data_IF_054464571608
#
_entry.id   IF_054464571608
#
_cell.length_a   1.000
_cell.length_b   1.000
_cell.length_c   1.000
_cell.angle_alpha   90.00
_cell.angle_beta   90.00
_cell.angle_gamma   90.00
#
_symmetry.space_group_name_H-M   'P 1'
#
loop_
_entity.id
_entity.type
_entity.pdbx_description
1 polymer ?
#
# COMPACT_ATOMS: atom_id res chain seq x y z
N UNK A 1 20.52 21.46 5.02
CA UNK A 1 21.06 20.31 3.84
C UNK A 1 22.77 20.28 3.67
N UNK A 2 23.35 21.18 4.34
CA UNK A 2 25.09 20.83 5.02
C UNK A 2 24.81 19.62 5.84
N UNK A 3 23.83 19.51 6.91
CA UNK A 3 24.20 19.14 7.81
C UNK A 3 23.55 17.03 7.66
N UNK A 4 22.55 16.84 6.79
CA UNK A 4 21.76 16.27 6.14
C UNK A 4 22.80 15.54 5.16
N UNK A 5 23.87 15.73 4.27
CA UNK A 5 25.14 15.58 3.52
C UNK A 5 26.24 15.46 4.51
N UNK A 6 26.58 15.98 5.96
CA UNK A 6 26.76 14.99 6.72
C UNK A 6 26.73 14.39 7.11
N UNK A 7 25.46 13.66 7.90
CA UNK A 7 24.74 12.66 7.89
C UNK A 7 25.09 11.57 7.42
N UNK A 8 24.86 11.93 5.77
CA UNK A 8 24.52 10.91 5.06
C UNK A 8 26.56 10.26 4.96
N UNK A 9 27.25 11.01 4.98
CA UNK A 9 29.05 10.69 4.59
C UNK A 9 29.23 9.88 5.95
N UNK A 10 28.57 10.65 7.21
CA UNK A 10 28.97 9.63 8.36
C UNK A 10 27.93 7.97 8.67
N UNK A 11 27.76 7.83 7.05
CA UNK A 11 27.08 6.59 7.57
C UNK A 11 25.61 6.49 7.40
N UNK A 12 24.78 7.44 8.04
CA UNK A 12 23.65 7.40 8.72
C UNK A 12 22.50 6.77 7.90
N UNK A 13 21.29 5.59 7.59
CA UNK A 13 20.83 5.24 7.24
C UNK A 13 19.69 6.39 6.32
N UNK A 14 20.07 6.52 4.83
CA UNK A 14 19.00 7.62 4.09
C UNK A 14 17.36 7.19 3.67
N UNK A 15 16.89 6.25 5.19
CA UNK A 15 15.77 5.96 4.75
C UNK A 15 15.72 6.96 6.35
N UNK A 16 16.22 7.09 7.10
CA UNK A 16 15.96 7.96 8.77
C UNK A 16 15.48 9.36 8.38
N UNK A 17 16.89 9.78 7.28
CA UNK A 17 16.98 10.92 6.98
C UNK A 17 15.06 11.52 5.56
N UNK A 18 14.77 10.56 5.32
CA UNK A 18 13.77 10.28 3.85
C UNK A 18 12.39 10.10 5.10
N UNK A 19 12.58 10.14 5.84
CA UNK A 19 11.00 9.84 7.27
C UNK A 19 11.50 11.20 7.78
N UNK A 20 12.24 11.59 8.27
CA UNK A 20 12.50 12.95 8.72
C UNK A 20 11.80 14.43 7.48
N UNK A 21 12.19 13.91 6.52
CA UNK A 21 11.62 14.94 5.60
C UNK A 21 10.37 14.71 5.29
N UNK A 22 9.97 13.78 5.22
CA UNK A 22 8.53 12.84 4.81
C UNK A 22 7.85 13.71 6.21
N UNK A 23 7.96 13.68 7.64
CA UNK A 23 7.41 13.90 8.97
C UNK A 23 7.37 15.48 8.75
N UNK A 24 8.10 16.56 8.20
CA UNK A 24 8.39 17.60 8.33
C UNK A 24 7.41 18.07 7.28
N UNK A 25 7.32 17.76 6.00
CA UNK A 25 6.24 18.05 4.72
C UNK A 25 4.81 17.92 5.09
N UNK A 26 4.70 16.51 6.23
CA UNK A 26 2.89 16.31 6.43
C UNK A 26 2.97 17.29 7.30
N UNK A 27 3.66 17.77 8.30
CA UNK A 27 3.40 18.51 9.20
C UNK A 27 3.02 19.79 8.66
N UNK A 28 4.32 20.73 7.71
CA UNK A 28 3.65 21.56 7.31
C UNK A 28 2.38 22.16 6.35
N UNK A 29 2.02 21.18 5.25
CA UNK A 29 0.97 20.79 4.41
C UNK A 29 -0.25 20.15 5.00
N UNK A 30 -0.39 19.69 6.53
CA UNK A 30 -1.34 19.03 7.11
C UNK A 30 -1.67 19.36 8.32
N UNK A 31 -0.90 18.91 9.05
CA UNK A 31 -0.92 18.70 10.54
C UNK A 31 0.29 17.82 11.16
N UNK A 32 0.45 18.06 12.59
CA UNK A 32 1.59 17.33 13.09
C UNK A 32 0.77 15.64 13.51
N UNK A 33 -0.80 15.90 13.77
CA UNK A 33 -1.42 14.74 13.96
C UNK A 33 -1.64 14.08 12.71
N UNK A 34 -1.48 14.34 11.72
CA UNK A 34 -1.52 14.00 10.22
C UNK A 34 -0.10 13.39 10.39
N UNK A 35 0.94 14.01 10.34
CA UNK A 35 2.26 13.47 9.96
C UNK A 35 2.53 11.89 11.22
N UNK A 36 2.25 12.30 12.12
CA UNK A 36 2.43 11.64 13.63
C UNK A 36 1.80 9.83 12.84
N UNK A 37 0.40 10.15 12.24
CA UNK A 37 -0.50 9.03 11.93
C UNK A 37 0.04 8.50 10.64
N UNK A 38 0.72 9.33 9.86
CA UNK A 38 1.38 8.34 8.39
C UNK A 38 2.82 8.16 8.64
N UNK A 39 3.33 8.51 9.48
CA UNK A 39 4.34 8.08 10.50
C UNK A 39 4.05 6.56 10.75
N UNK A 40 3.28 6.73 11.63
CA UNK A 40 2.90 5.58 12.30
C UNK A 40 2.41 4.46 11.13
N UNK A 41 1.69 4.78 10.30
CA UNK A 41 1.41 3.68 8.79
C UNK A 41 2.01 3.22 8.05
N UNK A 42 3.14 4.07 7.75
CA UNK A 42 4.31 3.89 7.17
C UNK A 42 5.25 2.50 8.07
N UNK A 43 5.35 2.81 9.14
CA UNK A 43 6.04 1.82 9.35
C UNK A 43 5.12 0.67 10.16
N UNK A 44 4.11 0.32 10.67
CA UNK A 44 2.78 -0.87 10.64
C UNK A 44 2.93 -1.88 9.74
N UNK A 45 2.58 -0.48 8.03
CA UNK A 45 2.74 -1.24 6.71
C UNK A 45 3.69 -1.68 6.18
N UNK A 46 5.05 -0.92 6.15
CA UNK A 46 6.50 -1.22 5.39
C UNK A 46 7.43 -2.00 6.35
N UNK A 47 7.40 -1.58 7.23
CA UNK A 47 8.34 -2.11 8.51
C UNK A 47 8.06 -3.34 9.30
N UNK A 48 6.60 -3.30 9.99
CA UNK A 48 5.96 -4.60 10.32
C UNK A 48 5.32 -5.44 9.75
N UNK A 49 5.11 -5.17 8.65
CA UNK A 49 4.05 -5.80 7.63
C UNK A 49 2.66 -6.16 7.85
N UNK A 50 2.18 -4.65 8.56
CA UNK A 50 0.97 -5.11 9.08
C UNK A 50 0.24 -4.06 8.37
N UNK A 51 -0.01 -4.01 7.44
CA UNK A 51 -0.92 -2.77 6.32
C UNK A 51 -2.27 -2.56 7.13
N UNK A 52 -3.09 -1.57 6.96
CA UNK A 52 -4.23 -0.98 6.85
C UNK A 52 -5.28 -1.10 6.08
N UNK A 53 -6.11 -2.28 5.60
CA UNK A 53 -7.07 -1.99 4.77
C UNK A 53 -8.16 -0.91 4.97
N UNK A 54 -7.96 0.52 4.37
CA UNK A 54 -8.40 1.75 4.92
C UNK A 54 -9.58 1.92 3.51
N UNK A 55 -8.90 1.28 2.14
CA UNK A 55 -9.72 1.35 0.92
C UNK A 55 -10.60 0.16 0.67
N UNK A 56 -12.13 0.93 0.16
CA UNK A 56 -13.28 0.19 1.03
C UNK A 56 -13.76 -0.18 -1.19
N UNK A 57 -13.62 -1.10 -1.12
CA UNK A 57 -14.22 -1.88 -2.29
C UNK A 57 -15.52 -2.99 -2.43
N UNK A 58 -16.57 -2.60 -3.39
CA UNK A 58 -17.65 -3.69 -3.68
C UNK A 58 -17.25 -4.76 -3.32
N UNK A 59 -18.06 -5.64 -2.79
CA UNK A 59 -18.17 -7.16 -2.84
C UNK A 59 -18.72 -8.14 -3.80
N UNK A 60 -18.82 -9.23 -4.20
CA UNK A 60 -20.00 -9.78 -5.30
C UNK A 60 -19.22 -9.67 -6.88
N UNK A 61 -18.49 -9.02 -7.05
CA UNK A 61 -18.12 -9.06 -8.72
C UNK A 61 -16.65 -9.87 -8.63
N UNK A 62 -15.94 -10.43 -9.60
CA UNK A 62 -15.04 -11.10 -9.75
C UNK A 62 -13.61 -10.13 -9.02
N UNK A 63 -12.41 -11.00 -8.81
CA UNK A 63 -11.46 -10.42 -8.50
C UNK A 63 -10.98 -9.16 -9.49
N UNK A 64 -10.86 -9.57 -10.83
CA UNK A 64 -9.92 -8.82 -11.62
C UNK A 64 -10.77 -7.58 -11.91
N UNK A 65 -12.24 -7.45 -11.24
CA UNK A 65 -13.35 -6.72 -11.55
C UNK A 65 -13.10 -5.54 -10.49
N UNK A 66 -12.80 -5.93 -9.57
CA UNK A 66 -12.34 -5.45 -8.56
C UNK A 66 -11.17 -4.79 -7.86
N UNK A 67 -10.05 -4.88 -8.66
CA UNK A 67 -9.23 -4.46 -8.59
C UNK A 67 -8.48 -3.91 -9.49
N UNK A 68 -8.95 -4.23 -10.97
CA UNK A 68 -9.15 -3.22 -12.09
C UNK A 68 -8.70 -1.74 -12.09
N UNK A 69 -9.37 -1.28 -11.06
CA UNK A 69 -9.06 0.41 -11.26
C UNK A 69 -8.29 0.78 -9.92
N UNK A 70 -7.52 0.01 -9.42
CA UNK A 70 -6.58 -0.21 -8.46
C UNK A 70 -5.07 -0.67 -9.24
N UNK A 71 -5.39 -0.81 -10.46
CA UNK A 71 -3.65 -1.34 -11.06
C UNK A 71 -3.30 0.07 -11.85
N UNK A 72 -2.29 -0.07 -12.49
CA UNK A 72 -1.28 0.92 -13.16
C UNK A 72 -2.28 1.38 -14.27
N UNK A 73 -2.91 0.40 -15.20
CA UNK A 73 -3.20 0.59 -16.34
C UNK A 73 -4.98 1.00 -16.06
N UNK A 74 -5.47 0.57 -14.63
CA UNK A 74 -6.81 0.95 -14.32
C UNK A 74 -7.93 -0.12 -15.56
N UNK A 75 -7.49 -1.63 -15.94
CA UNK A 75 -7.95 -2.35 -17.04
C UNK A 75 -8.15 -3.58 -16.30
N UNK A 76 -9.33 -4.34 -16.41
CA UNK A 76 -9.33 -5.74 -16.47
C UNK A 76 -8.06 -6.75 -16.85
N UNK A 77 -7.42 -6.35 -18.38
CA UNK A 77 -6.56 -7.11 -18.64
C UNK A 77 -5.58 -6.79 -17.87
N UNK A 78 -5.07 -6.23 -17.26
CA UNK A 78 -4.42 -5.84 -16.33
C UNK A 78 -4.26 -6.16 -15.02
N UNK A 79 -5.39 -6.43 -14.29
CA UNK A 79 -5.68 -6.85 -13.20
C UNK A 79 -5.71 -8.27 -13.37
N UNK A 80 -6.11 -9.53 -14.75
CA UNK A 80 -5.48 -10.71 -14.66
C UNK A 80 -4.31 -11.18 -14.75
N UNK A 81 -3.77 -10.17 -15.10
CA UNK A 81 -2.43 -10.15 -15.31
C UNK A 81 -1.52 -10.32 -14.17
N UNK A 82 -1.67 -9.41 -13.53
CA UNK A 82 -1.65 -9.50 -12.19
C UNK A 82 -1.74 -10.81 -11.20
N UNK A 83 -3.20 -11.44 -11.22
CA UNK A 83 -3.50 -12.16 -10.48
C UNK A 83 -2.95 -13.73 -10.85
N UNK A 84 -2.48 -13.65 -12.46
CA UNK A 84 -2.14 -14.96 -12.81
C UNK A 84 -0.38 -14.69 -11.94
N UNK A 85 0.07 -13.63 -12.17
CA UNK A 85 1.40 -13.27 -11.80
C UNK A 85 1.65 -13.58 -9.94
N UNK A 86 0.54 -14.37 -9.67
CA UNK A 86 0.44 -14.24 -7.75
C UNK A 86 0.90 -13.01 -7.09
N UNK A 87 0.49 -11.18 -7.98
CA UNK A 87 0.69 -10.52 -7.28
C UNK A 87 -0.30 -9.61 -6.55
N UNK A 88 -1.20 -10.94 -6.47
CA UNK A 88 -2.58 -10.33 -5.76
C UNK A 88 -2.66 -11.67 -4.63
N UNK A 89 -3.09 -11.10 -3.30
CA UNK A 89 -3.28 -12.43 -2.25
C UNK A 89 -4.80 -11.24 -1.22
N UNK A 90 -5.31 -12.17 -1.13
CA UNK A 90 -6.52 -12.38 -0.49
C UNK A 90 -6.52 -13.13 0.90
N UNK A 91 -6.92 -12.42 2.19
CA UNK A 91 -6.98 -12.59 3.64
C UNK A 91 -5.01 -13.85 3.92
N UNK A 92 -4.15 -12.98 3.14
CA UNK A 92 -2.98 -13.64 3.42
C UNK A 92 -2.48 -14.86 2.34
N UNK A 93 -3.55 -14.98 1.39
CA UNK A 93 -3.37 -16.39 0.49
C UNK A 93 -3.20 -15.90 -1.27
N UNK A 94 -2.07 -16.15 -1.80
CA UNK A 94 -1.85 -15.90 -3.43
C UNK A 94 -3.17 -16.64 -3.59
N UNK A 95 -3.79 -15.54 -4.53
CA UNK A 95 -5.42 -16.04 -5.90
C UNK A 95 -4.95 -16.20 -6.63
N UNK A 96 -4.76 -17.22 -7.70
CA UNK A 96 -4.62 -16.92 -9.40
C UNK A 96 -5.49 -17.11 -10.27
N UNK A 97 -6.73 -17.01 -9.52
CA UNK A 97 -8.27 -17.09 -10.19
C UNK A 97 -8.84 -16.11 -10.59
N UNK A 98 -8.56 -15.25 -11.84
CA UNK A 98 -9.14 -13.99 -11.68
C UNK A 98 -10.74 -13.72 -11.48
N UNK A 99 -11.48 -15.05 -11.50
CA UNK A 99 -12.79 -15.37 -11.56
C UNK A 99 -12.89 -15.49 -10.40
N UNK A 100 -12.23 -15.34 -9.08
CA UNK A 100 -12.67 -15.68 -7.87
C UNK A 100 -13.69 -14.46 -7.24
N UNK A 101 -14.57 -14.84 -6.55
CA UNK A 101 -15.51 -13.83 -5.87
C UNK A 101 -15.50 -13.46 -4.91
N UNK A 102 -14.98 -11.92 -4.78
CA UNK A 102 -14.18 -11.39 -3.44
C UNK A 102 -15.97 -10.90 -2.71
N UNK A 103 -15.58 -11.69 -1.21
CA UNK A 103 -16.28 -11.65 -0.52
C UNK A 103 -16.69 -10.50 0.31
N UNK A 104 -17.87 -9.56 1.12
CA UNK A 104 -17.67 -8.99 1.63
C UNK A 104 -16.66 -9.20 3.35
N UNK A 105 -15.78 -8.11 3.60
CA UNK A 105 -15.03 -8.57 4.70
C UNK A 105 -13.84 -9.08 4.05
N UNK A 106 -13.07 -9.45 2.73
CA UNK A 106 -11.76 -10.20 2.62
C UNK A 106 -11.18 -8.73 2.36
N UNK A 107 -9.85 -9.22 2.70
CA UNK A 107 -8.79 -8.25 2.60
C UNK A 107 -7.69 -8.40 1.39
N UNK A 108 -8.04 -7.79 0.50
CA UNK A 108 -7.54 -7.54 -0.86
C UNK A 108 -6.08 -7.35 -0.84
N UNK A 109 -5.00 -7.75 -1.15
CA UNK A 109 -3.38 -7.25 -1.37
C UNK A 109 -3.06 -6.98 -2.98
N UNK A 110 -2.76 -5.97 -3.53
CA UNK A 110 -2.87 -5.71 -4.68
C UNK A 110 -0.99 -5.53 -4.94
N UNK A 111 -0.40 -6.48 -4.84
CA UNK A 111 1.21 -6.01 -4.69
C UNK A 111 1.71 -5.94 -3.64
N UNK A 112 2.60 -4.63 -3.82
CA UNK A 112 3.62 -4.41 -2.13
C UNK A 112 2.92 -2.91 -1.55
N UNK A 113 1.72 -2.60 -2.25
CA UNK A 113 1.65 -0.90 -1.87
C UNK A 113 0.06 -1.04 -1.64
N UNK A 114 -0.89 -1.01 -2.71
CA UNK A 114 -2.34 -1.19 -2.45
C UNK A 114 -3.11 -2.17 -1.39
N UNK A 115 -3.99 -2.24 -0.79
CA UNK A 115 -4.24 -2.77 0.37
C UNK A 115 -6.10 -2.34 0.26
N UNK A 116 -6.74 -3.26 -0.03
CA UNK A 116 -8.49 -3.43 -0.65
C UNK A 116 -9.02 -3.79 0.94
N UNK A 117 -9.60 -3.44 1.10
CA UNK A 117 -11.21 -4.39 2.17
C UNK A 117 -12.32 -4.43 1.23
N UNK A 118 -13.06 -4.96 1.10
CA UNK A 118 -14.15 -5.54 0.84
C UNK A 118 -15.23 -5.18 1.79
N UNK A 119 -16.28 -4.46 1.13
CA UNK A 119 -17.53 -4.29 1.67
C UNK A 119 -18.58 -5.11 1.35
#
# INVERSE_FOLDING_TARGET
IKEVEKRLKDGENPLNLKKELGVALVTEFHSKEAAEKAEKNFKETFQEKRPTFDIKVASGDSLAVTIAPFTSLESISEAKRLIKQNAVDVDGKMVDNPSYIVKSGDEIKVGSRTFLKAK
#
